data_IF_471361777593
#
_entry.id   IF_471361777593
#
_cell.length_a   1.000
_cell.length_b   1.000
_cell.length_c   1.000
_cell.angle_alpha   90.00
_cell.angle_beta   90.00
_cell.angle_gamma   90.00
#
_symmetry.space_group_name_H-M   'P 1'
#
loop_
_entity.id
_entity.type
_entity.pdbx_description
1 polymer ?
#
# COMPACT_ATOMS: atom_id res chain seq x y z
N UNK A 1 -9.01 0.62 -0.99
CA UNK A 1 -8.12 1.91 -1.51
C UNK A 1 -7.89 1.59 -2.78
N UNK A 2 -7.84 2.98 -4.03
CA UNK A 2 -7.81 3.03 -5.28
C UNK A 2 -6.33 2.75 -5.00
N UNK A 3 -5.66 1.14 -6.31
CA UNK A 3 -4.21 1.67 -5.99
C UNK A 3 -3.66 3.11 -6.89
N UNK A 4 -4.10 3.49 -7.81
CA UNK A 4 -3.45 4.82 -7.72
C UNK A 4 -3.86 6.04 -6.50
N UNK A 5 -4.61 5.80 -5.32
CA UNK A 5 -4.33 6.60 -4.34
C UNK A 5 -3.27 5.92 -3.25
N UNK A 6 -3.21 4.92 -3.42
CA UNK A 6 -2.08 3.94 -2.38
C UNK A 6 -0.87 4.55 -3.11
N UNK A 7 -0.10 4.80 -4.56
CA UNK A 7 0.38 5.10 -5.27
C UNK A 7 0.87 6.25 -4.67
N UNK A 8 0.07 7.35 -5.12
CA UNK A 8 0.30 8.64 -4.80
C UNK A 8 0.14 9.26 -3.81
N UNK A 9 -0.29 8.18 -2.54
CA UNK A 9 0.35 8.24 -1.02
C UNK A 9 1.53 7.78 -0.64
N UNK A 10 2.26 6.83 -1.27
CA UNK A 10 3.10 6.17 -1.04
C UNK A 10 4.25 7.20 -1.96
N UNK A 11 4.25 8.01 -2.97
CA UNK A 11 4.81 9.41 -3.18
C UNK A 11 5.20 10.56 -2.27
N UNK A 12 3.54 10.72 -1.91
CA UNK A 12 3.48 11.86 -0.55
C UNK A 12 4.67 11.59 0.58
N UNK A 13 4.96 10.14 1.12
CA UNK A 13 5.53 9.73 1.96
C UNK A 13 7.10 9.58 1.52
N UNK A 14 7.47 9.08 0.28
CA UNK A 14 8.76 9.03 0.02
C UNK A 14 8.89 10.68 0.29
N UNK A 15 8.68 11.65 -0.58
CA UNK A 15 9.16 13.01 -0.79
C UNK A 15 9.00 13.21 1.10
N UNK A 16 8.16 13.61 1.79
CA UNK A 16 8.24 13.47 3.23
C UNK A 16 9.21 13.27 3.84
N UNK A 17 10.22 11.82 3.95
CA UNK A 17 10.90 11.13 4.56
C UNK A 17 12.54 11.96 3.44
N UNK A 18 12.40 12.09 2.54
CA UNK A 18 13.45 13.06 1.80
C UNK A 18 13.71 14.57 2.48
N UNK A 19 12.65 15.04 3.05
CA UNK A 19 12.55 16.46 3.38
C UNK A 19 12.89 16.04 5.00
N UNK A 20 12.57 15.16 5.94
CA UNK A 20 12.64 15.15 6.70
C UNK A 20 14.03 14.49 7.15
N UNK A 21 14.63 13.80 6.01
CA UNK A 21 16.43 13.44 6.25
C UNK A 21 17.12 14.43 5.88
N UNK A 22 16.77 15.49 4.84
CA UNK A 22 17.42 16.78 4.67
C UNK A 22 17.61 18.13 5.93
N UNK A 23 16.19 17.85 6.16
CA UNK A 23 16.03 18.67 7.07
C UNK A 23 16.70 19.01 8.91
N UNK A 24 17.27 19.64 9.48
CA UNK A 24 18.15 19.09 10.70
C UNK A 24 16.90 18.50 11.87
N UNK A 25 17.44 17.81 12.86
CA UNK A 25 17.26 16.76 13.86
C UNK A 25 16.12 17.92 15.02
N UNK A 26 16.91 19.23 14.96
CA UNK A 26 15.99 20.31 15.97
C UNK A 26 14.88 20.64 15.24
N UNK A 27 14.83 20.76 14.19
CA UNK A 27 14.12 21.02 13.50
C UNK A 27 12.63 20.25 12.63
N UNK A 28 13.12 19.07 12.90
CA UNK A 28 12.06 17.74 12.60
C UNK A 28 11.75 17.53 13.95
N UNK A 29 12.07 17.54 15.20
CA UNK A 29 12.12 17.68 16.50
C UNK A 29 10.84 18.86 16.92
N UNK A 30 11.14 19.84 16.42
CA UNK A 30 10.04 20.90 16.71
C UNK A 30 8.88 20.89 15.97
N UNK A 31 9.31 20.18 14.18
CA UNK A 31 7.77 20.46 13.56
C UNK A 31 6.83 19.14 14.21
N UNK A 32 7.64 18.12 13.96
CA UNK A 32 6.96 16.81 14.72
C UNK A 32 6.60 16.27 15.69
N UNK A 33 7.07 17.42 16.93
CA UNK A 33 6.64 16.99 18.60
C UNK A 33 7.22 15.88 18.81
N UNK A 34 8.60 15.16 18.53
CA UNK A 34 9.08 13.93 18.43
C UNK A 34 10.67 14.12 19.45
N UNK A 35 10.69 13.22 20.36
CA UNK A 35 12.42 13.18 20.91
C UNK A 35 13.65 12.97 19.86
N UNK A 36 13.27 12.04 18.92
CA UNK A 36 14.02 12.01 18.05
C UNK A 36 13.76 11.86 16.34
N UNK A 37 14.83 12.55 15.32
CA UNK A 37 14.62 12.28 14.20
C UNK A 37 14.05 11.16 13.52
N UNK A 38 14.74 10.16 14.39
CA UNK A 38 14.79 8.75 14.22
C UNK A 38 13.53 7.81 14.21
N UNK A 39 12.63 8.52 15.32
CA UNK A 39 11.31 8.06 15.49
C UNK A 39 10.62 8.48 14.03
N UNK A 40 10.37 10.05 14.18
CA UNK A 40 9.83 10.43 12.57
C UNK A 40 10.04 9.69 11.75
N UNK A 41 11.37 9.30 11.08
CA UNK A 41 11.79 8.49 10.17
C UNK A 41 11.47 6.76 10.25
N UNK A 42 10.97 6.54 11.47
CA UNK A 42 10.78 4.86 11.49
C UNK A 42 8.69 4.86 11.19
N UNK A 43 8.55 5.97 11.67
CA UNK A 43 6.94 6.16 11.83
C UNK A 43 6.29 6.02 9.84
N UNK A 44 7.25 7.06 9.15
CA UNK A 44 7.00 7.39 7.83
C UNK A 44 7.32 5.93 7.18
N UNK A 45 8.50 5.37 7.60
CA UNK A 45 8.73 3.62 7.03
C UNK A 45 7.50 2.63 7.33
N UNK A 46 7.43 2.84 8.79
CA UNK A 46 5.73 2.16 9.32
C UNK A 46 4.62 1.93 8.08
N UNK A 47 4.50 3.13 7.97
CA UNK A 47 3.41 3.87 6.80
C UNK A 47 3.59 3.21 5.33
N UNK A 48 5.15 3.92 4.97
CA UNK A 48 5.38 2.76 3.62
C UNK A 48 5.19 1.49 3.07
N UNK A 49 5.73 0.83 4.50
CA UNK A 49 5.50 -0.43 4.45
C UNK A 49 3.83 -1.29 4.27
N UNK A 50 3.19 -0.61 5.12
CA UNK A 50 1.71 -0.52 5.51
C UNK A 50 1.03 -0.59 3.54
N UNK A 51 1.25 0.37 3.35
CA UNK A 51 1.02 0.93 1.78
C UNK A 51 1.66 0.19 0.69
N UNK A 52 2.75 -0.03 0.85
CA UNK A 52 3.06 -1.49 0.00
C UNK A 52 2.76 -2.85 0.16
N UNK A 53 2.31 -3.37 1.39
CA UNK A 53 1.56 -4.03 1.91
C UNK A 53 0.18 -4.06 1.05
N UNK A 54 -0.46 -3.01 1.03
CA UNK A 54 -1.90 -2.49 0.01
C UNK A 54 -2.07 -2.66 -0.62
N UNK A 55 -0.63 -2.48 -1.48
CA UNK A 55 -0.64 -2.71 -3.12
C UNK A 55 -0.40 -3.92 -3.41
N UNK A 56 0.40 -5.01 -2.82
CA UNK A 56 0.27 -6.15 -2.74
C UNK A 56 -0.39 -6.79 -2.43
N UNK A 57 -1.83 -7.10 -1.63
CA UNK A 57 -2.89 -7.61 -1.30
C UNK A 57 -3.66 -7.16 -2.11
N UNK A 58 -3.67 -6.59 -3.79
CA UNK A 58 -4.87 -6.94 -4.43
C UNK A 58 -3.98 -7.77 -5.42
N UNK A 59 -3.54 -8.77 -4.74
CA UNK A 59 -3.59 -10.67 -4.94
C UNK A 59 -4.88 -11.50 -4.91
N UNK A 60 -6.06 -10.97 -4.85
CA UNK A 60 -6.92 -11.71 -5.40
C UNK A 60 -7.20 -11.83 -7.36
N UNK A 61 -6.51 -12.27 -7.47
CA UNK A 61 -6.75 -12.62 -9.06
C UNK A 61 -7.78 -13.15 -8.81
N UNK A 62 -8.76 -12.62 -9.92
CA UNK A 62 -9.28 -13.79 -10.53
C UNK A 62 -8.55 -14.98 -10.72
N UNK A 63 -8.82 -16.34 -9.54
CA UNK A 63 -8.45 -17.50 -9.06
C UNK A 63 -8.24 -18.19 -10.78
N UNK A 64 -8.11 -17.85 -11.49
CA UNK A 64 -8.53 -18.40 -13.11
C UNK A 64 -9.33 -19.88 -12.94
N UNK A 65 -10.37 -19.87 -12.13
CA UNK A 65 -11.27 -20.95 -12.01
C UNK A 65 -11.95 -21.05 -13.60
N UNK A 66 -11.74 -22.04 -14.32
CA UNK A 66 -13.00 -21.99 -15.61
C UNK A 66 -14.28 -22.60 -14.95
N UNK A 67 -15.31 -21.66 -14.31
CA UNK A 67 -16.28 -21.62 -14.30
C UNK A 67 -16.85 -22.43 -15.24
N UNK A 68 -16.94 -22.36 -16.42
CA UNK A 68 -17.76 -22.90 -17.27
C UNK A 68 -17.19 -24.26 -17.35
N UNK A 69 -16.27 -24.22 -17.22
CA UNK A 69 -15.59 -26.06 -17.15
C UNK A 69 -16.29 -26.77 -16.56
N UNK A 70 -16.34 -26.17 -15.47
CA UNK A 70 -16.78 -27.12 -13.98
C UNK A 70 -18.33 -26.93 -14.04
N UNK A 71 -19.24 -25.86 -14.59
CA UNK A 71 -20.39 -26.26 -15.34
C UNK A 71 -20.81 -27.11 -16.33
N UNK A 72 -20.02 -26.92 -17.04
CA UNK A 72 -19.97 -28.18 -18.07
C UNK A 72 -19.89 -29.76 -17.72
N UNK A 73 -18.73 -29.88 -16.64
CA UNK A 73 -18.33 -31.24 -16.11
C UNK A 73 -19.59 -31.76 -14.79
N UNK A 74 -20.18 -30.57 -14.91
CA UNK A 74 -21.49 -31.05 -13.68
C UNK A 74 -22.88 -30.97 -14.38
N UNK A 75 -23.13 -31.04 -15.98
CA UNK A 75 -23.92 -31.46 -16.44
C UNK A 75 -24.77 -30.23 -16.13
N UNK A 76 -24.45 -29.09 -15.92
CA UNK A 76 -25.57 -27.51 -15.83
C UNK A 76 -25.37 -26.69 -16.92
N UNK A 77 -26.50 -25.75 -17.21
CA UNK A 77 -26.25 -24.99 -18.07
C UNK A 77 -25.13 -23.82 -17.57
N UNK A 78 -24.73 -23.64 -18.69
CA UNK A 78 -23.51 -22.33 -18.85
C UNK A 78 -24.06 -20.91 -18.49
N UNK A 79 -24.24 -20.22 -17.39
CA UNK A 79 -24.09 -19.47 -17.28
C UNK A 79 -22.92 -17.99 -17.40
N UNK A 80 -23.35 -17.15 -18.23
CA UNK A 80 -22.85 -15.66 -18.78
C UNK A 80 -22.86 -14.70 -17.91
N UNK A 81 -22.76 -14.29 -17.31
CA UNK A 81 -22.68 -12.94 -16.52
C UNK A 81 -21.98 -11.32 -16.96
#
# INVERSE_FOLDING_TARGET
MRMKEVSDRLDECYNELEEVKAMPESEVCKLYNADSKSEIIALIYEEITALESYQGEDCSEDDGMDYIGLQLSQGMAVIRW
#
